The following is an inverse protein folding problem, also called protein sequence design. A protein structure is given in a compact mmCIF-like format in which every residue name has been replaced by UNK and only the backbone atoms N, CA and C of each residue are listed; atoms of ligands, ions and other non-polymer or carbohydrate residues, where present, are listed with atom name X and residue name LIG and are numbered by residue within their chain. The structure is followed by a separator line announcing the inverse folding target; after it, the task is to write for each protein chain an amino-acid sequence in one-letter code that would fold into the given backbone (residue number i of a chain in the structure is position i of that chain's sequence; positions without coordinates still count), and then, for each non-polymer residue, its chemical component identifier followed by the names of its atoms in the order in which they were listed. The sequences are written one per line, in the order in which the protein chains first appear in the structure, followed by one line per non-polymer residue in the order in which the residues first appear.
data_IF_024844380458
#
_entry.id   IF_024844380458
#
_cell.length_a   1.000
_cell.length_b   1.000
_cell.length_c   1.000
_cell.angle_alpha   90.00
_cell.angle_beta   90.00
_cell.angle_gamma   90.00
#
_symmetry.space_group_name_H-M   'P 1'
#
loop_
_entity.id
_entity.type
_entity.pdbx_description
1 polymer ?
#
# COMPACT_ATOMS: atom_id res chain seq x y z
N UNK A 1 -43.93 -4.30 -39.12
CA UNK A 1 -42.84 -4.45 -39.91
C UNK A 1 -41.72 -4.60 -38.69
N UNK A 2 -41.50 -6.14 -39.17
CA UNK A 2 -40.46 -6.61 -38.63
C UNK A 2 -39.18 -7.17 -39.43
N UNK A 3 -38.00 -6.90 -38.21
CA UNK A 3 -36.82 -7.35 -38.71
C UNK A 3 -36.20 -8.03 -37.70
N UNK A 4 -36.01 -9.54 -37.99
CA UNK A 4 -35.22 -10.11 -37.01
C UNK A 4 -34.01 -10.10 -37.09
N UNK A 5 -33.17 -10.44 -35.91
CA UNK A 5 -31.91 -10.15 -35.78
C UNK A 5 -31.24 -11.61 -35.66
N UNK A 6 -30.52 -12.13 -36.45
CA UNK A 6 -30.01 -13.65 -36.26
C UNK A 6 -29.02 -13.76 -35.59
N UNK A 7 -28.85 -14.61 -34.56
CA UNK A 7 -27.74 -14.97 -33.77
C UNK A 7 -26.71 -16.36 -34.14
N UNK A 8 -25.64 -15.58 -34.49
CA UNK A 8 -24.52 -16.58 -35.45
C UNK A 8 -23.65 -17.21 -33.93
N UNK A 9 -23.83 -18.37 -34.17
CA UNK A 9 -22.90 -19.46 -32.83
C UNK A 9 -21.78 -19.84 -33.51
N UNK A 10 -20.64 -19.23 -33.44
CA UNK A 10 -19.23 -19.81 -33.59
C UNK A 10 -19.17 -21.08 -32.46
N UNK A 11 -18.68 -22.43 -33.66
CA UNK A 11 -18.38 -23.81 -33.04
C UNK A 11 -17.00 -23.54 -33.46
N UNK A 12 -16.12 -23.75 -32.61
CA UNK A 12 -14.47 -23.65 -32.48
C UNK A 12 -13.76 -25.28 -32.04
N UNK A 13 -13.84 -26.42 -33.16
CA UNK A 13 -13.40 -27.53 -33.19
C UNK A 13 -12.31 -27.90 -33.22
N UNK A 14 -11.35 -27.99 -31.68
CA UNK A 14 -10.31 -28.44 -31.52
C UNK A 14 -9.82 -29.71 -31.35
N UNK A 15 -8.81 -29.98 -32.96
CA UNK A 15 -8.25 -31.27 -32.84
C UNK A 15 -7.21 -31.64 -31.91
N UNK A 16 -7.22 -32.41 -31.36
CA UNK A 16 -6.13 -32.99 -30.54
C UNK A 16 -5.00 -34.30 -31.47
N UNK A 17 -3.76 -33.19 -31.07
CA UNK A 17 -2.52 -34.86 -31.90
C UNK A 17 -1.72 -35.01 -30.86
N UNK A 18 -2.30 -36.16 -30.79
CA UNK A 18 -1.03 -37.59 -29.78
C UNK A 18 -0.14 -37.90 -30.68
N UNK A 19 0.77 -37.23 -29.48
CA UNK A 19 2.50 -37.79 -30.10
C UNK A 19 2.84 -38.37 -28.77
N UNK A 20 3.02 -39.48 -29.01
CA UNK A 20 4.26 -40.88 -28.34
C UNK A 20 5.78 -40.49 -28.32
N UNK A 21 6.27 -39.83 -27.81
CA UNK A 21 7.76 -39.85 -27.83
C UNK A 21 7.99 -40.56 -26.34
N UNK A 22 8.91 -41.49 -26.25
CA UNK A 22 9.45 -42.14 -24.77
C UNK A 22 11.18 -41.51 -25.24
N UNK A 23 11.40 -40.79 -24.29
CA UNK A 23 12.72 -40.57 -23.81
C UNK A 23 12.94 -40.35 -22.43
N UNK A 24 13.19 -41.90 -21.87
CA UNK A 24 14.07 -41.83 -20.15
C UNK A 24 15.44 -41.20 -20.50
N UNK A 25 15.32 -39.65 -19.52
CA UNK A 25 16.63 -38.89 -19.15
C UNK A 25 16.19 -38.96 -17.56
N UNK A 26 16.64 -39.31 -16.68
CA UNK A 26 16.66 -39.05 -15.25
C UNK A 26 16.96 -37.23 -15.23
N UNK A 27 16.20 -36.59 -14.87
CA UNK A 27 16.45 -35.32 -14.82
C UNK A 27 16.31 -34.92 -13.37
N UNK A 28 16.93 -35.03 -12.24
CA UNK A 28 16.78 -34.74 -11.29
C UNK A 28 15.98 -33.29 -10.63
N UNK A 29 15.06 -33.26 -10.04
CA UNK A 29 13.52 -32.62 -9.57
C UNK A 29 14.51 -31.52 -8.68
N UNK A 30 15.21 -30.86 -9.24
CA UNK A 30 15.67 -29.01 -8.26
C UNK A 30 13.87 -29.14 -7.77
N UNK A 31 13.98 -29.45 -6.73
CA UNK A 31 12.88 -28.66 -5.86
C UNK A 31 13.02 -26.96 -5.99
N UNK A 32 11.99 -27.38 -6.71
CA UNK A 32 11.35 -25.31 -7.28
C UNK A 32 11.18 -24.90 -6.11
N UNK A 33 12.03 -23.93 -5.01
CA UNK A 33 11.64 -23.36 -4.03
C UNK A 33 10.55 -23.13 -4.24
N UNK A 34 9.72 -23.31 -2.98
CA UNK A 34 8.36 -22.53 -2.65
C UNK A 34 8.60 -21.09 -1.79
N UNK A 35 9.08 -20.72 -3.06
CA UNK A 35 8.82 -19.07 -2.46
C UNK A 35 7.99 -18.81 -1.21
N UNK A 36 8.20 -19.11 0.01
CA UNK A 36 7.15 -18.78 1.15
C UNK A 36 6.52 -17.17 0.54
N UNK A 37 5.48 -17.78 0.69
CA UNK A 37 4.21 -16.69 0.59
C UNK A 37 4.57 -15.94 1.27
N UNK A 38 5.54 -14.78 1.81
CA UNK A 38 5.63 -13.81 2.77
C UNK A 38 4.31 -13.11 3.14
N UNK A 39 3.31 -13.91 3.95
CA UNK A 39 2.02 -13.19 4.65
C UNK A 39 2.40 -11.88 5.01
N UNK A 40 2.64 -11.09 3.63
CA UNK A 40 2.37 -9.41 3.66
C UNK A 40 0.79 -9.04 3.83
N UNK A 41 0.50 -8.18 5.22
CA UNK A 41 -0.47 -7.68 4.80
C UNK A 41 -0.69 -6.54 4.30
N UNK A 42 -1.71 -6.52 3.50
CA UNK A 42 -2.44 -4.82 2.61
C UNK A 42 -3.47 -4.40 3.26
N UNK A 43 -2.96 -2.62 3.80
CA UNK A 43 -4.51 -1.69 4.38
C UNK A 43 -4.08 -0.83 3.22
N UNK A 44 -5.30 -0.22 2.84
CA UNK A 44 -5.80 0.95 2.79
C UNK A 44 -5.83 1.67 3.27
N UNK A 45 -6.14 3.55 3.29
CA UNK A 45 -6.82 4.01 4.30
C UNK A 45 -7.00 5.52 3.89
N UNK A 46 -7.61 6.22 4.44
CA UNK A 46 -8.05 7.88 4.25
C UNK A 46 -8.14 8.38 5.38
N UNK A 47 -7.02 9.48 6.20
CA UNK A 47 -7.52 10.04 6.92
C UNK A 47 -7.48 11.83 6.80
N UNK A 48 -8.09 12.75 7.46
CA UNK A 48 -7.84 13.99 7.17
C UNK A 48 -7.60 14.64 8.23
N UNK A 49 -6.73 15.73 8.25
CA UNK A 49 -6.50 16.61 9.14
C UNK A 49 -7.37 17.10 10.10
N UNK A 50 -7.13 17.05 11.40
CA UNK A 50 -7.79 17.90 12.38
C UNK A 50 -7.23 19.23 13.09
N UNK A 51 -6.16 19.25 12.83
CA UNK A 51 -4.87 19.80 13.63
C UNK A 51 -3.95 19.90 12.75
N UNK A 52 -3.42 21.91 12.73
CA UNK A 52 -1.73 21.91 12.26
C UNK A 52 -1.34 22.45 14.06
N UNK A 53 0.08 22.57 14.10
CA UNK A 53 0.23 22.99 14.97
C UNK A 53 1.16 24.08 14.96
N UNK A 54 2.11 24.61 15.35
CA UNK A 54 2.84 25.83 15.15
C UNK A 54 4.03 25.52 14.74
N UNK A 55 4.46 24.40 14.56
CA UNK A 55 5.72 23.67 14.06
C UNK A 55 5.09 23.28 12.74
N UNK A 56 4.02 23.31 12.24
CA UNK A 56 3.62 22.78 10.73
C UNK A 56 3.30 21.10 10.83
N UNK A 57 3.26 20.81 11.77
CA UNK A 57 3.17 19.07 11.94
C UNK A 57 1.39 19.26 11.91
N UNK A 58 0.82 17.86 11.11
CA UNK A 58 -0.34 17.79 10.63
C UNK A 58 -0.73 16.40 11.95
N UNK A 59 -1.66 16.51 12.75
CA UNK A 59 -2.42 15.52 13.70
C UNK A 59 -3.91 15.35 12.49
N UNK A 60 -3.68 13.91 12.10
CA UNK A 60 -4.97 13.67 11.01
C UNK A 60 -5.75 12.09 11.52
N UNK A 61 -6.62 12.15 11.31
CA UNK A 61 -7.76 11.02 11.86
C UNK A 61 -9.11 10.41 10.85
N UNK A 62 -8.62 8.92 10.56
CA UNK A 62 -9.68 8.46 10.02
C UNK A 62 -9.60 6.87 9.61
N UNK A 63 -9.38 6.51 8.94
CA UNK A 63 -10.16 4.58 8.74
C UNK A 63 -8.89 3.96 8.14
N UNK A 64 -8.55 2.64 9.06
CA UNK A 64 -7.74 2.04 7.78
C UNK A 64 -8.77 0.33 7.34
N UNK A 65 -8.68 0.54 6.07
CA UNK A 65 -9.65 -0.84 5.89
C UNK A 65 -8.67 -2.00 5.11
N UNK A 66 -8.69 -3.57 4.67
CA UNK A 66 -8.48 -3.98 3.97
C UNK A 66 -8.17 -5.80 4.81
N UNK A 67 -7.01 -6.19 5.28
CA UNK A 67 -7.08 -7.25 5.72
C UNK A 67 -7.31 -6.68 7.59
N UNK A 68 -7.08 -5.84 8.27
CA UNK A 68 -7.79 -5.19 8.95
C UNK A 68 -8.40 -3.76 9.07
N UNK A 69 -9.43 -3.92 9.65
CA UNK A 69 -10.11 -2.58 9.86
C UNK A 69 -9.89 -2.21 11.11
N UNK A 70 -10.24 -0.60 11.32
CA UNK A 70 -10.09 0.17 12.41
C UNK A 70 -10.01 1.16 12.17
N UNK A 71 -9.52 2.10 13.47
CA UNK A 71 -9.47 3.94 13.37
C UNK A 71 -7.55 4.15 13.27
N UNK A 72 -7.05 4.92 12.39
CA UNK A 72 -5.96 5.90 12.09
C UNK A 72 -6.03 6.60 12.89
N UNK A 73 -4.88 7.45 13.79
CA UNK A 73 -4.04 8.65 14.20
C UNK A 73 -3.28 8.60 13.34
N UNK A 74 -2.73 10.25 12.82
CA UNK A 74 -1.39 10.29 12.14
C UNK A 74 -0.78 11.53 12.69
N UNK A 75 0.11 11.35 13.15
CA UNK A 75 0.99 12.57 12.95
C UNK A 75 1.98 12.44 11.68
N UNK A 76 1.83 13.55 10.88
CA UNK A 76 2.48 13.95 9.86
C UNK A 76 2.90 15.51 9.41
N UNK A 77 4.32 14.66 9.44
CA UNK A 77 5.40 16.38 9.38
C UNK A 77 6.30 16.42 7.89
N UNK A 78 6.39 17.70 7.35
CA UNK A 78 7.50 18.32 6.94
C UNK A 78 8.73 18.66 7.43
N UNK A 79 9.94 18.27 6.61
CA UNK A 79 11.06 18.15 7.31
C UNK A 79 11.65 19.37 6.54
N UNK A 80 11.55 20.47 7.28
CA UNK A 80 12.21 22.21 7.10
C UNK A 80 13.72 22.00 6.80
N UNK A 81 13.94 22.75 5.71
CA UNK A 81 15.69 22.71 5.64
C UNK A 81 16.31 22.18 4.80
N UNK A 82 16.07 20.49 5.10
CA UNK A 82 16.78 19.77 3.75
C UNK A 82 16.53 19.86 2.66
N UNK A 83 17.54 19.86 1.94
CA UNK A 83 17.48 20.65 0.63
C UNK A 83 17.20 18.79 0.11
N UNK A 84 16.11 18.82 -0.07
CA UNK A 84 15.80 17.72 -0.76
C UNK A 84 15.85 17.54 -2.42
N UNK A 85 16.05 16.57 -3.16
CA UNK A 85 16.20 16.19 -4.02
C UNK A 85 14.75 17.28 -5.40
N UNK A 86 15.39 17.91 -6.13
CA UNK A 86 14.29 19.09 -6.99
C UNK A 86 12.73 18.19 -7.17
N UNK A 87 12.21 18.94 -6.68
CA UNK A 87 10.91 18.29 -6.57
C UNK A 87 9.90 17.23 -5.62
N UNK A 88 11.23 17.22 -4.78
CA UNK A 88 10.40 16.07 -3.17
C UNK A 88 10.57 16.90 -2.21
N UNK A 89 10.02 16.97 -0.97
CA UNK A 89 10.15 17.17 0.19
C UNK A 89 10.14 16.32 1.11
N UNK A 90 11.54 16.03 1.99
CA UNK A 90 11.52 14.73 3.08
C UNK A 90 10.11 15.06 3.80
N UNK A 91 9.88 14.35 4.04
CA UNK A 91 8.65 13.50 4.94
C UNK A 91 8.67 12.67 6.25
N UNK A 92 7.74 12.62 7.29
CA UNK A 92 7.95 11.75 8.46
C UNK A 92 6.37 11.65 8.94
N UNK A 93 6.10 10.42 9.19
CA UNK A 93 4.90 9.88 10.06
C UNK A 93 4.65 9.23 11.25
N UNK A 94 3.80 9.15 12.10
CA UNK A 94 3.94 8.37 13.32
C UNK A 94 2.49 7.90 13.10
N UNK A 95 2.29 6.56 12.79
CA UNK A 95 0.99 6.37 12.92
C UNK A 95 0.13 5.53 14.23
N UNK A 96 -0.55 5.56 14.74
CA UNK A 96 -1.55 5.00 15.77
C UNK A 96 -2.47 4.05 15.35
N UNK A 97 -2.87 3.07 14.86
CA UNK A 97 -3.52 1.83 14.43
C UNK A 97 -4.23 1.51 15.40
N UNK A 98 -5.56 1.33 15.79
CA UNK A 98 -6.56 0.89 16.57
C UNK A 98 -7.63 -0.24 15.46
N UNK A 99 -6.95 -1.19 15.79
CA UNK A 99 -7.41 -2.40 14.95
C UNK A 99 -9.15 -2.88 15.58
N UNK A 100 -9.16 -4.08 14.96
CA UNK A 100 -10.35 -4.32 15.57
C UNK A 100 -10.23 -6.11 14.83
N UNK A 101 -9.61 -6.93 15.24
CA UNK A 101 -9.44 -6.67 17.10
C UNK A 101 -8.47 -6.42 17.72
N UNK A 102 -8.84 -5.52 18.66
CA UNK A 102 -7.83 -5.05 19.09
C UNK A 102 -6.15 -5.41 19.49
N UNK A 103 -5.80 -6.87 19.46
CA UNK A 103 -4.96 -7.32 19.40
C UNK A 103 -4.16 -7.03 17.91
N UNK A 104 -4.93 -6.88 17.19
CA UNK A 104 -4.08 -6.35 15.97
C UNK A 104 -3.41 -4.92 16.05
N UNK A 105 -3.76 -4.15 16.59
CA UNK A 105 -3.57 -2.54 16.90
C UNK A 105 -1.92 -2.67 16.66
N UNK A 106 -1.26 -1.45 16.44
CA UNK A 106 -0.09 -1.39 16.23
C UNK A 106 0.14 0.44 16.05
N UNK A 107 1.66 0.69 16.64
CA UNK A 107 2.45 1.91 16.11
C UNK A 107 3.56 1.67 15.38
N UNK A 108 4.01 2.47 14.25
CA UNK A 108 4.87 2.59 13.35
C UNK A 108 4.89 3.85 13.06
N UNK A 109 6.38 4.01 12.85
CA UNK A 109 7.32 5.34 12.61
C UNK A 109 7.67 5.34 11.04
N UNK A 110 7.73 6.22 10.06
CA UNK A 110 8.06 6.11 8.77
C UNK A 110 8.58 7.49 8.37
N UNK A 111 9.43 7.46 7.66
CA UNK A 111 9.91 8.38 6.73
C UNK A 111 10.03 8.29 5.46
N UNK A 112 10.16 9.32 4.50
CA UNK A 112 10.24 9.46 3.37
C UNK A 112 10.26 10.15 2.35
N UNK A 113 9.80 10.55 1.10
CA UNK A 113 9.02 12.01 0.47
C UNK A 113 7.98 12.10 -0.11
N UNK A 114 7.96 13.54 -0.39
CA UNK A 114 6.41 13.81 -0.99
C UNK A 114 6.86 14.41 -2.03
N UNK A 115 5.97 14.42 -3.44
CA UNK A 115 6.65 15.00 -4.73
C UNK A 115 6.12 16.60 -4.79
N UNK A 116 6.48 17.61 -4.71
CA UNK A 116 5.84 18.66 -4.68
C UNK A 116 4.54 19.00 -5.57
N UNK A 117 4.48 18.22 -6.67
CA UNK A 117 3.55 18.39 -7.76
C UNK A 117 2.49 17.85 -7.61
N UNK A 118 2.67 16.21 -8.08
CA UNK A 118 1.95 15.65 -7.64
C UNK A 118 1.13 15.26 -6.31
N UNK A 119 1.80 15.28 -5.45
CA UNK A 119 1.50 14.95 -4.20
C UNK A 119 1.74 13.62 -3.87
N UNK A 120 2.16 12.74 -4.07
CA UNK A 120 2.47 11.53 -4.17
C UNK A 120 3.73 11.45 -2.76
N UNK A 121 3.42 10.06 -2.35
CA UNK A 121 4.25 10.19 -1.51
C UNK A 121 4.68 8.57 -0.99
N UNK A 122 5.71 8.27 -0.88
CA UNK A 122 6.65 6.95 -0.50
C UNK A 122 7.61 7.11 0.58
N UNK A 123 6.70 6.64 1.90
CA UNK A 123 7.11 6.08 2.86
C UNK A 123 7.56 4.76 3.89
N UNK A 124 8.54 4.60 4.18
CA UNK A 124 8.94 3.41 4.58
C UNK A 124 9.43 3.70 6.21
N UNK A 125 9.41 2.56 7.02
CA UNK A 125 10.10 2.35 8.37
C UNK A 125 9.29 0.91 9.36
N UNK A 126 8.93 1.08 10.31
CA UNK A 126 9.07 -0.08 11.38
C UNK A 126 7.72 -0.01 11.89
N UNK A 127 7.11 -1.22 12.62
CA UNK A 127 5.96 -1.16 13.63
C UNK A 127 6.94 -1.09 14.84
N UNK A 128 6.48 0.07 15.44
CA UNK A 128 7.57 0.19 17.19
C UNK A 128 6.93 -0.59 18.05
N UNK A 129 5.12 -0.47 18.12
CA UNK A 129 4.78 -1.37 18.95
C UNK A 129 3.55 -1.48 18.81
N UNK A 130 2.56 -3.24 19.52
CA UNK A 130 2.01 -4.01 19.26
C UNK A 130 2.12 -4.92 18.18
N UNK A 131 1.23 -5.02 17.81
CA UNK A 131 0.96 -5.78 16.80
C UNK A 131 2.31 -6.17 15.56
N UNK A 132 2.87 -7.03 15.08
CA UNK A 132 4.22 -7.20 14.18
C UNK A 132 5.04 -6.35 14.34
N UNK A 133 4.88 -6.05 16.05
CA UNK A 133 6.82 -4.97 16.18
C UNK A 133 8.08 -5.32 15.24
N UNK A 134 8.51 -4.60 14.87
CA UNK A 134 10.12 -5.09 14.15
C UNK A 134 9.71 -5.37 12.60
N UNK A 135 8.17 -5.43 12.13
CA UNK A 135 7.97 -5.48 10.54
C UNK A 135 8.50 -3.88 9.98
N UNK A 136 8.63 -4.44 8.30
CA UNK A 136 9.30 -2.84 7.75
C UNK A 136 7.57 -2.97 7.53
N UNK A 137 7.00 -1.60 7.52
CA UNK A 137 5.93 -0.89 6.71
C UNK A 137 6.36 0.06 5.69
N UNK A 138 5.49 -0.25 4.82
CA UNK A 138 5.76 0.75 3.58
C UNK A 138 4.62 1.15 3.08
N UNK A 139 4.43 2.48 2.85
CA UNK A 139 3.30 3.40 2.38
C UNK A 139 3.13 4.23 1.32
N UNK A 140 2.17 4.09 0.46
CA UNK A 140 2.05 4.70 -0.76
C UNK A 140 1.17 5.42 -1.01
N UNK A 141 0.84 6.72 -0.97
CA UNK A 141 -0.17 7.92 -0.79
C UNK A 141 0.19 9.16 -1.76
N UNK A 142 -1.13 9.65 -1.63
CA UNK A 142 -1.21 11.18 -2.07
C UNK A 142 -1.82 11.97 -1.67
N UNK A 143 -1.03 13.40 -1.18
CA UNK A 143 -1.75 14.49 -0.31
C UNK A 143 -2.89 14.90 -0.97
N UNK A 144 -3.87 15.16 -0.51
CA UNK A 144 -5.13 15.91 -1.52
C UNK A 144 -5.29 17.13 -0.71
N UNK A 145 -5.44 18.09 -1.44
CA UNK A 145 -5.59 19.47 -1.83
C UNK A 145 -3.89 20.32 -0.85
N UNK A 146 -2.87 19.34 -1.56
CA UNK A 146 -1.63 20.11 -1.22
C UNK A 146 -0.73 20.97 -2.01
N UNK A 147 -0.90 22.24 -1.27
CA UNK A 147 -0.99 23.30 -1.73
C UNK A 147 0.56 24.34 -1.65
N UNK A 148 0.98 25.44 -1.99
CA UNK A 148 2.47 26.14 -2.17
C UNK A 148 2.53 26.35 -0.80
N UNK A 149 1.86 26.61 0.29
CA UNK A 149 1.85 26.86 1.51
C UNK A 149 2.39 25.40 2.51
N UNK A 150 2.17 24.14 1.79
CA UNK A 150 1.93 23.02 2.24
C UNK A 150 0.77 22.72 3.30
N UNK A 151 0.01 23.24 2.26
CA UNK A 151 -1.74 23.00 3.29
C UNK A 151 -1.72 21.63 2.66
N UNK A 152 -2.47 21.44 4.00
CA UNK A 152 -3.20 19.60 4.00
C UNK A 152 -4.28 19.10 4.26
N UNK A 153 -5.32 18.92 3.50
CA UNK A 153 -6.28 17.82 3.88
C UNK A 153 -6.76 17.22 4.54
N UNK A 154 -6.54 15.84 3.63
CA UNK A 154 -6.22 14.83 3.72
C UNK A 154 -5.09 13.69 2.89
N UNK A 155 -5.11 12.37 3.34
CA UNK A 155 -4.26 11.61 2.55
C UNK A 155 -5.27 10.19 2.31
N UNK A 156 -5.01 9.81 1.29
CA UNK A 156 -5.50 8.24 0.44
C UNK A 156 -4.08 7.78 0.82
N UNK A 157 -4.57 6.36 0.82
CA UNK A 157 -3.14 5.41 0.67
C UNK A 157 -3.51 4.12 0.76
N UNK A 158 -2.31 3.63 0.14
CA UNK A 158 -1.81 2.48 0.84
C UNK A 158 -1.01 1.76 1.96
N UNK A 159 -1.10 0.76 2.93
CA UNK A 159 -0.23 0.29 3.69
C UNK A 159 0.15 -1.00 3.90
N UNK A 160 1.33 -1.34 3.50
CA UNK A 160 2.16 -2.82 3.38
C UNK A 160 2.76 -3.52 4.60
N UNK A 161 2.06 -4.05 5.28
CA UNK A 161 3.40 -4.49 6.23
C UNK A 161 4.13 -5.57 6.01
N UNK A 162 5.20 -5.50 5.72
CA UNK A 162 6.31 -7.32 5.28
C UNK A 162 5.81 -8.32 5.93
N UNK A 163 5.37 -9.75 5.52
CA UNK A 163 5.80 -10.92 6.35
C UNK A 163 6.63 -11.27 7.40
N UNK A 164 6.47 -12.41 8.25
CA UNK A 164 7.26 -13.38 8.74
C UNK A 164 8.97 -13.57 8.19
#
# INVERSE_FOLDING_TARGET
MFTRVQSRAFVVLSLALVSIGHSLHGQSVTSADTASQDNKIELSYHVKAIKRDSSGQYTMSGTVNGERQGKATLVFGFDEGSSGQAGKIPVHSYWVVTAVPASESFKAKLSGTAETVSGQTHLVGKITEGANKGRRVETSSRLLNFGPNRTLSDIDGNMSIAGK
#
